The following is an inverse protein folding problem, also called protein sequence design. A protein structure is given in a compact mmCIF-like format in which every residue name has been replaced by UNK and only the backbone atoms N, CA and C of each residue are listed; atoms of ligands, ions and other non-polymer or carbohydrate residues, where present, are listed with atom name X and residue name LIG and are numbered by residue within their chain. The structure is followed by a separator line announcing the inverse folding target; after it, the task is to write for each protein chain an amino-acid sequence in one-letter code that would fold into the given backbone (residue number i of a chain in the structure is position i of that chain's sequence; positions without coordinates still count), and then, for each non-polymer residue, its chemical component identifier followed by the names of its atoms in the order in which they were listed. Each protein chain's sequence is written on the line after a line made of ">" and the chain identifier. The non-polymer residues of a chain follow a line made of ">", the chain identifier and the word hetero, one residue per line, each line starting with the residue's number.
data_IF_842075842842
#
_entry.id   IF_842075842842
#
_cell.length_a   1.000
_cell.length_b   1.000
_cell.length_c   1.000
_cell.angle_alpha   90.00
_cell.angle_beta   90.00
_cell.angle_gamma   90.00
#
_symmetry.space_group_name_H-M   'P 1'
#
loop_
_entity.id
_entity.type
_entity.pdbx_description
1 polymer ?
#
# COMPACT_ATOMS: atom_id res chain seq x y z
N UNK A 1 3.96 -23.25 -19.32
CA UNK A 1 4.58 -23.52 -17.82
C UNK A 1 5.06 -22.23 -17.40
N UNK A 2 4.13 -22.24 -16.36
CA UNK A 2 4.68 -20.59 -15.62
C UNK A 2 5.66 -21.15 -14.68
N UNK A 3 6.76 -19.99 -14.57
CA UNK A 3 7.99 -20.10 -13.31
C UNK A 3 7.56 -20.35 -11.88
N UNK A 4 8.26 -20.98 -11.41
CA UNK A 4 7.97 -21.31 -9.92
C UNK A 4 7.85 -20.19 -9.17
N UNK A 5 8.23 -18.96 -9.28
CA UNK A 5 8.26 -17.65 -8.95
C UNK A 5 6.75 -17.45 -9.07
N UNK A 6 5.82 -17.11 -10.07
CA UNK A 6 4.36 -16.96 -10.17
C UNK A 6 3.96 -17.40 -9.48
N UNK A 7 4.04 -19.37 -9.72
CA UNK A 7 2.84 -20.10 -8.80
C UNK A 7 3.09 -19.75 -6.84
N UNK A 8 4.23 -19.25 -7.02
CA UNK A 8 4.52 -19.27 -5.37
C UNK A 8 3.81 -18.04 -4.71
N UNK A 9 3.83 -16.53 -5.57
CA UNK A 9 3.40 -15.74 -5.44
C UNK A 9 1.45 -15.97 -5.72
N UNK A 10 1.10 -16.37 -6.70
CA UNK A 10 -0.24 -16.67 -6.78
C UNK A 10 -1.47 -17.19 -5.52
N UNK A 11 -0.06 -18.55 -4.64
CA UNK A 11 -0.30 -19.36 -4.16
C UNK A 11 -0.71 -18.26 -2.77
N UNK A 12 0.36 -17.59 -2.51
CA UNK A 12 0.08 -16.89 -1.29
C UNK A 12 -0.60 -15.33 -1.37
N UNK A 13 -1.58 -15.47 -2.60
CA UNK A 13 -2.47 -13.91 -3.07
C UNK A 13 -1.57 -12.72 -3.38
N UNK A 14 -0.55 -12.57 -3.43
CA UNK A 14 0.35 -11.50 -3.55
C UNK A 14 0.11 -10.72 -4.61
N UNK A 15 -0.11 -11.80 -5.85
CA UNK A 15 -0.42 -11.44 -7.59
C UNK A 15 -1.99 -11.88 -7.89
N UNK A 16 -2.77 -11.48 -6.95
CA UNK A 16 -4.08 -12.02 -7.12
C UNK A 16 -4.89 -10.34 -6.52
N UNK A 17 -5.80 -10.13 -7.36
CA UNK A 17 -6.95 -8.99 -7.44
C UNK A 17 -7.18 -8.78 -5.96
N UNK A 18 -6.97 -7.63 -5.35
CA UNK A 18 -7.55 -7.53 -3.77
C UNK A 18 -9.27 -7.84 -4.03
N UNK A 19 -9.68 -8.22 -2.71
CA UNK A 19 -10.90 -7.81 -2.98
C UNK A 19 -11.26 -6.81 -2.79
N UNK A 20 -13.02 -6.99 -3.69
CA UNK A 20 -13.58 -5.46 -3.95
C UNK A 20 -14.09 -4.61 -2.52
N UNK A 21 -13.75 -5.19 -1.55
CA UNK A 21 -14.39 -5.15 -0.20
C UNK A 21 -13.28 -4.40 0.28
N UNK A 22 -11.86 -4.35 0.24
CA UNK A 22 -10.85 -3.98 0.62
C UNK A 22 -10.33 -2.81 -0.15
N UNK A 23 -10.83 -3.14 -1.26
CA UNK A 23 -10.26 -1.11 -2.27
C UNK A 23 -11.58 -0.35 -2.08
N UNK A 24 -12.58 -0.88 -1.86
CA UNK A 24 -13.94 -0.01 -1.67
C UNK A 24 -13.59 0.78 -0.01
N UNK A 25 -12.56 -0.28 1.18
CA UNK A 25 -12.45 0.59 2.03
C UNK A 25 -11.49 1.72 1.76
N UNK A 26 -10.08 1.42 0.92
CA UNK A 26 -9.23 2.45 0.53
C UNK A 26 -10.18 3.48 0.20
N UNK A 27 -11.21 3.40 -0.90
CA UNK A 27 -11.44 4.11 -1.66
C UNK A 27 -12.51 4.97 -0.74
N UNK A 28 -13.03 4.75 0.19
CA UNK A 28 -13.90 5.47 0.45
C UNK A 28 -12.66 6.50 1.92
N UNK A 29 -12.04 5.96 2.13
CA UNK A 29 -10.52 6.71 2.94
C UNK A 29 -10.47 7.95 2.18
N UNK A 30 -9.64 7.42 1.22
CA UNK A 30 -9.02 8.40 0.37
C UNK A 30 -10.43 9.66 -0.46
N UNK A 31 -11.44 9.16 -0.51
CA UNK A 31 -12.93 10.33 -0.97
C UNK A 31 -13.32 10.69 1.04
N UNK A 32 -13.10 10.39 1.82
CA UNK A 32 -13.37 11.03 3.06
C UNK A 32 -15.06 10.99 3.11
N UNK A 33 -15.58 9.07 2.50
CA UNK A 33 -16.81 9.11 2.18
C UNK A 33 -17.32 8.01 3.31
N UNK A 34 -18.28 8.60 4.01
CA UNK A 34 -18.83 7.23 5.28
C UNK A 34 -19.01 6.37 5.01
N UNK A 35 -19.04 5.21 5.84
CA UNK A 35 -19.07 3.88 5.92
C UNK A 35 -20.86 4.11 5.35
N UNK A 36 -21.52 2.91 4.62
CA UNK A 36 -22.61 3.17 4.18
C UNK A 36 -23.30 4.30 3.26
N UNK A 37 -22.55 5.33 3.01
CA UNK A 37 -22.78 6.37 2.22
C UNK A 37 -22.67 5.77 0.93
N UNK A 38 -23.37 5.89 0.02
CA UNK A 38 -23.16 5.88 -1.66
C UNK A 38 -22.00 5.99 -2.22
N UNK A 39 -21.24 5.66 -3.00
CA UNK A 39 -20.13 5.96 -4.08
C UNK A 39 -20.38 6.90 -5.19
N UNK A 40 -19.63 7.64 -5.57
CA UNK A 40 -19.45 8.96 -6.66
C UNK A 40 -19.56 8.07 -7.72
N UNK A 41 -19.91 8.53 -8.51
CA UNK A 41 -20.20 8.11 -10.12
C UNK A 41 -18.13 7.98 -10.44
N UNK A 42 -17.87 6.66 -10.92
CA UNK A 42 -16.62 6.47 -10.94
C UNK A 42 -16.57 6.75 -12.36
N UNK A 43 -16.65 7.36 -13.05
CA UNK A 43 -16.72 8.00 -14.27
C UNK A 43 -15.86 9.27 -14.62
N UNK A 44 -16.02 10.08 -13.37
CA UNK A 44 -15.30 11.38 -13.32
C UNK A 44 -13.98 11.41 -12.85
N UNK A 45 -12.53 11.38 -13.36
CA UNK A 45 -11.44 11.83 -13.46
C UNK A 45 -10.78 11.78 -12.10
N UNK A 46 -11.20 11.87 -11.60
CA UNK A 46 -10.84 12.14 -9.69
C UNK A 46 -11.17 11.18 -8.90
N UNK A 47 -12.88 10.72 -9.28
CA UNK A 47 -12.66 9.58 -8.63
C UNK A 47 -12.30 7.98 -9.35
N UNK A 48 -12.00 7.93 -10.63
CA UNK A 48 -11.21 6.92 -11.12
C UNK A 48 -9.72 6.82 -10.87
N UNK A 49 -9.40 8.22 -10.62
CA UNK A 49 -7.81 7.99 -9.91
C UNK A 49 -8.29 7.79 -8.59
N UNK A 50 -8.72 8.12 -7.68
CA UNK A 50 -8.65 7.65 -6.42
C UNK A 50 -9.39 6.05 -6.34
N UNK A 51 -9.75 5.60 -7.01
CA UNK A 51 -10.50 4.11 -6.99
C UNK A 51 -8.85 3.31 -7.84
N UNK A 52 -8.15 3.71 -8.81
CA UNK A 52 -6.73 3.00 -9.38
C UNK A 52 -5.92 3.19 -7.65
N UNK A 53 -5.84 4.10 -6.97
CA UNK A 53 -5.10 4.20 -5.98
C UNK A 53 -5.58 3.46 -4.84
N UNK A 54 -6.65 2.99 -4.58
CA UNK A 54 -7.38 2.42 -3.52
C UNK A 54 -7.04 1.28 -3.54
N UNK A 55 -7.03 0.71 -4.98
CA UNK A 55 -6.08 -0.87 -5.59
C UNK A 55 -5.00 -1.00 -5.17
N UNK A 56 -3.93 0.15 -5.53
CA UNK A 56 -2.81 0.00 -5.01
C UNK A 56 -2.67 0.08 -3.53
N UNK A 57 -3.37 1.02 -3.21
CA UNK A 57 -3.34 0.54 -0.88
C UNK A 57 -3.55 -0.57 -0.93
N UNK A 58 -4.36 -1.19 -1.28
CA UNK A 58 -5.16 -2.44 -1.17
C UNK A 58 -3.55 -3.64 -1.45
N UNK A 59 -3.63 -3.45 -2.83
CA UNK A 59 -1.98 -4.39 -3.17
C UNK A 59 -0.89 -4.23 -2.41
N UNK A 60 -0.34 -3.01 -1.93
CA UNK A 60 0.54 -2.79 -1.57
C UNK A 60 0.51 -3.89 0.25
N UNK A 61 -0.40 -3.18 0.68
CA UNK A 61 -0.99 -4.02 2.27
C UNK A 61 -0.80 -5.67 2.22
N UNK A 62 -1.23 -6.43 1.23
CA UNK A 62 -0.86 -7.54 0.89
C UNK A 62 0.52 -7.74 0.77
N UNK A 63 1.04 -7.14 -0.42
CA UNK A 63 2.21 -7.19 -0.40
C UNK A 63 3.31 -6.59 1.02
N UNK A 64 3.33 -6.22 1.69
CA UNK A 64 3.71 -6.03 3.35
C UNK A 64 3.25 -7.25 4.22
N UNK A 65 1.98 -7.45 4.34
CA UNK A 65 1.58 -9.02 4.61
C UNK A 65 2.63 -9.63 4.61
N UNK A 66 2.73 -10.73 3.32
CA UNK A 66 3.74 -11.77 2.63
C UNK A 66 5.24 -11.36 3.20
N UNK A 67 5.42 -9.96 2.66
CA UNK A 67 6.83 -9.89 3.29
C UNK A 67 7.49 -10.13 4.71
N UNK A 68 6.14 -9.48 5.49
CA UNK A 68 6.14 -9.58 7.24
C UNK A 68 5.99 -11.42 7.07
N UNK A 69 5.36 -12.28 6.82
CA UNK A 69 5.23 -13.99 7.01
C UNK A 69 6.60 -14.70 6.24
N UNK A 70 7.32 -13.94 5.28
CA UNK A 70 8.71 -14.60 4.98
C UNK A 70 9.40 -14.26 5.79
N UNK A 71 9.85 -13.32 5.88
CA UNK A 71 10.74 -12.56 7.09
C UNK A 71 10.64 -13.38 8.22
N UNK A 72 9.86 -13.85 8.82
CA UNK A 72 10.04 -14.69 9.76
C UNK A 72 10.31 -13.92 11.35
N UNK A 73 11.17 -14.37 12.18
CA UNK A 73 11.78 -14.02 13.49
C UNK A 73 13.31 -13.92 13.00
N UNK A 74 13.74 -13.23 11.63
CA UNK A 74 15.16 -13.11 11.76
C UNK A 74 15.29 -11.44 11.56
N UNK A 75 14.39 -10.32 12.24
CA UNK A 75 14.16 -9.10 12.11
C UNK A 75 15.00 -8.92 13.19
N UNK A 76 16.23 -7.84 12.75
CA UNK A 76 16.51 -7.13 13.72
C UNK A 76 16.03 -6.43 14.56
N UNK A 77 16.13 -6.60 16.12
CA UNK A 77 15.26 -5.71 17.04
C UNK A 77 15.34 -4.22 17.37
N UNK A 78 16.17 -3.61 15.84
CA UNK A 78 16.12 -1.92 16.17
C UNK A 78 15.56 -1.76 14.78
N UNK A 79 15.44 -2.53 13.92
CA UNK A 79 14.62 -2.37 12.99
C UNK A 79 12.93 -3.16 13.11
N UNK A 80 13.03 -3.83 14.20
CA UNK A 80 11.16 -4.01 14.61
C UNK A 80 11.10 -3.11 15.86
N UNK A 81 11.77 -2.40 16.22
CA UNK A 81 11.17 -1.20 17.36
C UNK A 81 10.99 0.18 16.09
N UNK A 82 11.55 0.39 15.20
CA UNK A 82 11.60 1.57 14.27
C UNK A 82 9.81 1.13 13.73
N UNK A 83 9.88 -0.12 13.24
CA UNK A 83 8.83 -0.64 12.66
C UNK A 83 7.39 -0.06 13.63
N UNK A 84 7.56 -0.94 14.53
CA UNK A 84 6.00 -0.29 15.86
C UNK A 84 6.54 0.87 15.50
N UNK A 85 7.38 1.42 15.86
CA UNK A 85 7.04 3.45 16.15
C UNK A 85 6.44 4.09 14.90
N UNK A 86 7.02 3.42 13.90
CA UNK A 86 6.50 3.99 12.45
C UNK A 86 4.51 3.98 12.01
N UNK A 87 4.10 2.14 12.78
CA UNK A 87 3.09 1.56 12.98
C UNK A 87 2.24 2.97 13.45
N UNK A 88 2.83 2.96 15.37
CA UNK A 88 2.26 3.65 15.95
C UNK A 88 2.09 5.52 15.47
N UNK A 89 2.89 5.99 14.63
CA UNK A 89 2.40 7.10 14.45
C UNK A 89 1.72 7.46 13.33
N UNK A 90 1.44 6.13 12.36
CA UNK A 90 0.53 6.46 11.63
C UNK A 90 -1.07 5.59 11.99
N UNK A 91 -0.96 5.11 13.04
CA UNK A 91 -2.54 4.51 13.57
C UNK A 91 -2.79 6.00 13.94
N UNK A 92 -2.07 6.75 15.20
CA UNK A 92 -2.42 8.00 15.97
C UNK A 92 -2.96 8.98 14.53
N UNK A 93 -1.92 9.47 14.02
CA UNK A 93 -2.30 10.44 12.88
C UNK A 93 -3.14 10.23 11.77
N UNK A 94 -3.45 8.82 11.48
CA UNK A 94 -3.80 9.08 9.86
C UNK A 94 -3.01 9.55 8.70
N UNK A 95 -4.03 8.97 7.76
CA UNK A 95 -3.28 10.03 6.53
C UNK A 95 -4.69 10.76 5.70
N UNK A 96 -4.08 12.32 6.47
CA UNK A 96 -5.00 13.27 5.42
C UNK A 96 -5.17 13.27 4.43
N UNK A 97 -5.69 12.54 3.34
CA UNK A 97 -6.04 12.77 1.97
C UNK A 97 -6.49 14.35 1.10
N UNK A 98 -7.31 14.90 2.52
CA UNK A 98 -7.26 15.94 2.14
C UNK A 98 -5.87 17.55 1.97
N UNK A 99 -5.15 17.54 2.90
CA UNK A 99 -3.92 17.79 2.93
C UNK A 99 -3.10 17.05 1.98
N UNK A 100 -3.19 17.64 0.39
CA UNK A 100 -1.97 16.81 -0.29
C UNK A 100 -0.81 16.80 0.15
N UNK A 101 -0.17 18.05 0.34
CA UNK A 101 0.96 17.82 0.69
C UNK A 101 1.54 17.11 1.78
N UNK A 102 0.52 17.06 2.89
CA UNK A 102 0.87 16.30 4.21
C UNK A 102 1.12 14.81 3.72
N UNK A 103 -0.17 14.15 3.10
CA UNK A 103 -0.22 13.23 2.38
C UNK A 103 0.71 12.58 1.83
N UNK A 104 1.02 13.36 0.95
CA UNK A 104 2.17 12.76 0.42
C UNK A 104 3.83 12.32 0.51
N UNK A 105 3.92 13.94 2.03
CA UNK A 105 5.06 13.37 2.53
C UNK A 105 5.32 12.51 3.75
N UNK A 106 4.17 11.87 3.81
CA UNK A 106 3.54 10.71 5.26
C UNK A 106 4.06 9.83 4.21
N UNK A 107 3.43 9.33 3.40
CA UNK A 107 3.26 8.17 2.28
C UNK A 107 4.98 8.50 1.86
N UNK A 108 5.76 9.33 1.86
CA UNK A 108 6.73 8.87 0.94
C UNK A 108 7.71 8.37 2.06
N UNK A 109 7.42 9.17 3.18
CA UNK A 109 8.15 8.64 4.31
C UNK A 109 8.28 7.11 4.77
N UNK A 110 7.11 6.79 4.80
CA UNK A 110 6.83 5.65 4.83
C UNK A 110 7.24 4.57 3.65
N UNK A 111 7.40 4.85 2.62
CA UNK A 111 8.24 3.95 1.56
C UNK A 111 9.71 4.16 1.93
N UNK A 112 10.11 5.41 1.94
CA UNK A 112 11.48 5.24 2.48
C UNK A 112 12.08 4.43 3.68
N UNK A 113 11.51 4.36 4.54
CA UNK A 113 11.14 3.51 5.49
C UNK A 113 11.54 1.88 5.15
N UNK A 114 10.32 1.97 4.43
CA UNK A 114 9.94 0.38 4.35
C UNK A 114 11.16 0.21 2.90
N UNK A 115 11.75 0.96 1.81
CA UNK A 115 12.87 0.40 1.01
C UNK A 115 14.07 0.03 2.44
N UNK A 116 14.15 1.01 3.05
CA UNK A 116 15.15 0.97 4.37
C UNK A 116 15.47 -0.37 4.89
N UNK A 117 14.25 -1.22 5.54
CA UNK A 117 14.36 -2.31 6.16
C UNK A 117 14.40 -3.46 5.15
N UNK A 118 14.17 -3.52 3.91
CA UNK A 118 14.20 -4.32 2.78
C UNK A 118 15.73 -3.76 1.67
N UNK A 119 16.18 -2.86 2.31
CA UNK A 119 17.70 -2.45 1.74
C UNK A 119 18.22 -3.93 1.55
N UNK A 120 19.23 -4.21 0.09
CA UNK A 120 19.88 -5.53 0.41
C UNK A 120 19.21 -6.95 0.49
N UNK A 121 17.74 -6.91 0.42
CA UNK A 121 17.04 -8.45 0.26
C UNK A 121 16.84 -8.50 -0.70
N UNK A 122 16.90 -9.61 -1.29
CA UNK A 122 17.26 -9.96 -2.71
C UNK A 122 15.78 -10.98 -3.17
N UNK A 123 15.08 -11.23 -1.72
CA UNK A 123 13.99 -12.45 -1.93
C UNK A 123 12.83 -12.08 -2.45
N UNK A 124 11.83 -12.72 -3.19
CA UNK A 124 10.62 -12.64 -4.33
C UNK A 124 10.02 -11.45 -3.06
N UNK A 125 9.71 -11.72 -1.98
CA UNK A 125 8.43 -10.65 -1.02
C UNK A 125 9.30 -9.27 -1.00
N UNK A 126 10.46 -9.41 -1.10
CA UNK A 126 10.96 -7.81 -0.90
C UNK A 126 10.85 -7.19 -2.12
N UNK A 127 11.06 -7.75 -3.13
CA UNK A 127 10.96 -7.58 -4.67
C UNK A 127 9.64 -6.83 -4.57
N UNK A 128 8.32 -7.92 -4.77
CA UNK A 128 6.85 -7.50 -5.24
C UNK A 128 6.58 -6.58 -4.08
N UNK A 129 7.25 -6.07 -2.71
CA UNK A 129 6.87 -4.63 -2.25
C UNK A 129 7.23 -3.77 -2.64
N UNK A 130 8.62 -3.93 -2.90
CA UNK A 130 9.26 -3.08 -3.95
C UNK A 130 8.54 -2.41 -4.97
N UNK A 131 7.49 -3.05 -5.75
CA UNK A 131 7.29 -2.71 -7.42
C UNK A 131 5.72 -2.73 -6.49
N UNK A 132 4.75 -2.91 -5.79
CA UNK A 132 4.02 -2.22 -5.07
C UNK A 132 3.97 -0.70 -4.64
N UNK A 133 5.15 -0.91 -4.04
CA UNK A 133 5.31 0.49 -3.27
C UNK A 133 5.29 1.60 -4.64
N UNK A 134 6.15 1.14 -5.78
CA UNK A 134 6.26 2.53 -6.89
C UNK A 134 4.80 2.51 -8.01
N UNK A 135 4.00 0.95 -7.81
CA UNK A 135 2.77 1.23 -8.37
C UNK A 135 2.00 2.43 -7.58
N UNK A 136 1.85 2.40 -6.38
CA UNK A 136 1.41 2.98 -5.56
C UNK A 136 1.64 4.90 -5.14
N UNK A 137 2.85 4.73 -5.65
CA UNK A 137 3.36 6.17 -5.98
C UNK A 137 3.04 7.17 -6.91
N UNK A 138 2.71 6.04 -7.89
CA UNK A 138 2.49 6.56 -9.39
C UNK A 138 0.88 7.00 -9.42
N UNK A 139 0.54 6.08 -8.69
CA UNK A 139 -1.00 6.35 -8.67
C UNK A 139 -1.70 7.17 -7.34
N UNK A 140 -0.75 7.56 -6.17
CA UNK A 140 -0.75 8.55 -5.41
C UNK A 140 -0.53 10.39 -6.03
N UNK A 141 0.79 10.12 -6.80
CA UNK A 141 0.93 11.35 -7.64
C UNK A 141 -0.08 11.90 -8.96
N UNK A 142 -0.73 10.92 -9.73
CA UNK A 142 -2.20 10.86 -10.79
C UNK A 142 -3.02 11.34 -9.83
N UNK A 143 -3.42 11.16 -8.50
CA UNK A 143 -4.83 10.75 -7.92
C UNK A 143 -4.15 12.58 -7.59
N UNK A 144 -3.18 12.82 -6.84
CA UNK A 144 -2.90 14.74 -6.56
C UNK A 144 -2.98 15.75 -7.19
N UNK A 145 -2.71 15.29 -8.75
CA UNK A 145 -2.64 16.29 -10.08
C UNK A 145 -3.86 16.74 -10.48
N UNK A 146 -5.21 15.45 -9.94
CA UNK A 146 -6.12 15.33 -10.27
C UNK A 146 -7.02 16.53 -9.21
N UNK A 147 -6.65 16.20 -8.04
CA UNK A 147 -7.04 16.64 -7.04
C UNK A 147 -7.51 18.60 -6.20
#
# INVERSE_FOLDING_TARGET
>A
MMPRAKKNARRHGVLSAPPAAEVEAHLRKILEIKTGAPLPDLTDARAAAALTLARREAELERARAHCVACVGARDDPEVEAMRELMRDIIEDCGVDYENRSEAARRLLRMDLFERWVIQGRKDLSARYLREAMGRRRRALEAYLELA
#
